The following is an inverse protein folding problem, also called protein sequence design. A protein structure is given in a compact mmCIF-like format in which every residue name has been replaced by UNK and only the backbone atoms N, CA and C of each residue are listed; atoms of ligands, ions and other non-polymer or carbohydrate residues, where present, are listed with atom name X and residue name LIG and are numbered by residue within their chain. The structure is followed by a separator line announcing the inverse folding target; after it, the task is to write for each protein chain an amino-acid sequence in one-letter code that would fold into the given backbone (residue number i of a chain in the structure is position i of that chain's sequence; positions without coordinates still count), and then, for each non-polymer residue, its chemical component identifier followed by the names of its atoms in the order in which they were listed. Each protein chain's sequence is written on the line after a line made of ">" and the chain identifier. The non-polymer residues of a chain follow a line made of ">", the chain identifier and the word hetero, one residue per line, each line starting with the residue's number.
data_IF_951210972312
#
_entry.id   IF_951210972312
#
_cell.length_a   1.000
_cell.length_b   1.000
_cell.length_c   1.000
_cell.angle_alpha   90.00
_cell.angle_beta   90.00
_cell.angle_gamma   90.00
#
_symmetry.space_group_name_H-M   'P 1'
#
loop_
_entity.id
_entity.type
_entity.pdbx_description
1 polymer ?
#
# COMPACT_ATOMS: atom_id res chain seq x y z
N UNK A 1 23.73 15.20 3.09
CA UNK A 1 22.14 14.25 3.29
C UNK A 1 21.02 15.80 3.07
N UNK A 2 20.84 15.83 1.95
CA UNK A 2 19.39 16.76 1.56
C UNK A 2 18.09 16.51 1.93
N UNK A 3 17.83 17.63 2.84
CA UNK A 3 16.01 17.22 3.39
C UNK A 3 15.03 16.84 2.37
N UNK A 4 14.31 15.96 2.57
CA UNK A 4 13.16 16.20 1.80
C UNK A 4 12.34 17.44 2.32
N UNK A 5 12.33 18.36 2.03
CA UNK A 5 10.93 19.25 2.08
C UNK A 5 10.69 18.91 3.84
N UNK A 6 11.53 19.32 4.55
CA UNK A 6 11.08 19.27 5.76
C UNK A 6 10.76 18.18 6.85
N UNK A 7 10.58 17.06 5.73
CA UNK A 7 11.16 15.64 6.35
C UNK A 7 12.55 15.18 6.31
N UNK A 8 13.03 15.45 7.23
CA UNK A 8 14.45 15.04 7.41
C UNK A 8 14.69 13.44 7.06
N UNK A 9 15.37 12.88 6.63
CA UNK A 9 15.75 11.55 6.16
C UNK A 9 15.54 10.84 7.69
N UNK A 10 16.16 11.58 8.86
CA UNK A 10 16.42 11.04 10.32
C UNK A 10 14.59 9.99 10.49
N UNK A 11 13.40 9.89 9.77
CA UNK A 11 12.40 9.36 9.59
C UNK A 11 12.48 8.12 9.24
N UNK A 12 13.34 7.84 8.62
CA UNK A 12 13.50 6.34 8.31
C UNK A 12 14.81 6.44 8.98
N UNK A 13 15.40 6.57 9.90
CA UNK A 13 16.08 6.28 10.63
C UNK A 13 16.11 4.43 11.10
N UNK A 14 17.25 3.57 10.80
CA UNK A 14 16.74 2.09 10.71
C UNK A 14 16.21 2.07 12.55
N UNK A 15 14.56 1.06 12.44
CA UNK A 15 14.33 1.07 13.19
C UNK A 15 14.56 -0.03 14.47
N UNK A 16 15.63 -0.81 13.93
CA UNK A 16 15.35 -2.41 14.08
C UNK A 16 15.54 -2.92 15.68
N UNK A 17 15.78 -2.03 16.87
CA UNK A 17 15.54 -2.12 17.94
C UNK A 17 14.46 -1.44 18.74
N UNK A 18 13.44 -1.36 17.91
CA UNK A 18 12.10 -0.89 18.41
C UNK A 18 11.26 -1.87 18.73
N UNK A 19 11.39 -3.12 18.19
CA UNK A 19 10.56 -4.16 18.31
C UNK A 19 10.91 -4.97 19.73
N UNK A 20 10.04 -5.31 20.32
CA UNK A 20 10.52 -6.31 21.11
C UNK A 20 9.94 -7.84 20.45
N UNK A 21 10.82 -8.88 21.30
CA UNK A 21 10.67 -10.27 20.32
C UNK A 21 9.27 -10.78 19.87
N UNK A 22 8.09 -10.16 20.95
CA UNK A 22 6.69 -10.71 20.82
C UNK A 22 6.15 -9.01 21.15
N UNK A 23 4.84 -9.07 20.71
CA UNK A 23 3.73 -8.24 20.75
C UNK A 23 3.73 -7.94 22.58
N UNK A 24 2.92 -6.91 22.89
CA UNK A 24 2.79 -6.31 24.57
C UNK A 24 1.69 -7.69 25.25
N UNK A 25 0.92 -8.23 24.21
CA UNK A 25 0.31 -9.30 24.85
C UNK A 25 1.10 -10.66 24.74
N UNK A 26 2.22 -10.61 24.87
CA UNK A 26 3.27 -11.93 24.65
C UNK A 26 3.20 -12.74 22.95
N UNK A 27 2.43 -12.25 21.97
CA UNK A 27 1.66 -12.94 21.32
C UNK A 27 3.25 -12.39 20.15
N UNK A 28 3.60 -13.47 19.23
CA UNK A 28 3.99 -13.31 18.21
C UNK A 28 3.83 -12.13 17.08
N UNK A 29 4.56 -11.38 16.84
CA UNK A 29 4.04 -10.29 15.61
C UNK A 29 3.18 -10.77 14.70
N UNK A 30 2.20 -10.68 14.16
CA UNK A 30 1.50 -11.30 12.92
C UNK A 30 2.85 -10.92 11.61
N UNK A 31 2.25 -11.70 10.34
CA UNK A 31 2.92 -11.77 9.21
C UNK A 31 2.70 -10.98 8.49
N UNK A 32 3.60 -9.95 7.88
CA UNK A 32 2.72 -8.09 6.82
C UNK A 32 3.63 -8.99 6.20
N UNK A 33 2.80 -9.18 4.70
CA UNK A 33 3.64 -9.16 3.36
C UNK A 33 3.28 -7.74 2.90
N UNK A 34 4.13 -7.20 2.10
CA UNK A 34 3.83 -5.92 0.94
C UNK A 34 4.41 -6.31 -0.11
N UNK A 35 3.24 -5.83 -0.99
CA UNK A 35 3.53 -5.93 -2.18
C UNK A 35 4.54 -5.04 -3.36
N UNK A 36 5.40 -4.97 -3.72
CA UNK A 36 5.52 -3.58 -4.83
C UNK A 36 5.86 -3.96 -6.23
N UNK A 37 4.60 -3.43 -7.12
CA UNK A 37 5.01 -3.25 -8.16
C UNK A 37 5.59 -2.21 -8.72
N UNK A 38 6.74 -2.67 -10.01
CA UNK A 38 7.54 -1.51 -10.58
C UNK A 38 7.45 -1.77 -11.92
N UNK A 39 7.49 -0.45 -12.59
CA UNK A 39 7.85 -0.28 -14.39
C UNK A 39 8.77 0.53 -14.34
N UNK A 40 10.26 0.98 -14.40
CA UNK A 40 11.34 2.28 -14.97
C UNK A 40 10.75 3.28 -13.81
N UNK A 41 11.06 2.93 -12.57
CA UNK A 41 10.68 3.50 -11.45
C UNK A 41 11.71 3.71 -10.63
N UNK A 42 13.01 3.81 -11.31
CA UNK A 42 14.11 4.06 -11.15
C UNK A 42 14.59 5.43 -9.91
N UNK A 43 13.46 6.29 -10.18
CA UNK A 43 14.15 7.96 -9.40
C UNK A 43 13.04 7.74 -8.34
N UNK A 44 12.38 6.81 -8.01
CA UNK A 44 11.32 6.57 -6.93
C UNK A 44 11.27 5.58 -5.86
N UNK A 45 11.60 4.26 -7.01
CA UNK A 45 12.08 3.42 -5.92
C UNK A 45 12.60 2.86 -4.91
N UNK A 46 14.08 3.38 -4.48
CA UNK A 46 14.54 4.07 -3.88
C UNK A 46 14.26 3.93 -2.42
N UNK A 47 13.14 5.05 -2.56
CA UNK A 47 12.80 5.73 -1.38
C UNK A 47 11.72 4.95 -0.85
N UNK A 48 10.75 4.03 -1.51
CA UNK A 48 9.95 3.14 -1.65
C UNK A 48 10.49 2.07 -0.81
N UNK A 49 11.50 1.21 -1.24
CA UNK A 49 12.04 0.31 -0.80
C UNK A 49 12.35 0.46 0.88
N UNK A 50 13.51 1.40 0.86
CA UNK A 50 13.80 1.85 2.21
C UNK A 50 13.19 2.45 3.20
N UNK A 51 11.38 3.28 3.29
CA UNK A 51 10.43 3.00 3.37
C UNK A 51 9.60 2.00 3.93
N UNK A 52 9.61 1.08 3.41
CA UNK A 52 9.25 -0.69 4.32
C UNK A 52 10.06 -1.07 4.83
N UNK A 53 11.31 -1.41 4.03
CA UNK A 53 12.62 -2.21 5.23
C UNK A 53 12.90 -1.26 6.48
N UNK A 54 13.13 -0.06 6.35
CA UNK A 54 13.33 0.56 7.46
C UNK A 54 12.53 0.66 9.01
N UNK A 55 10.82 -0.04 8.51
CA UNK A 55 10.42 -0.13 9.66
C UNK A 55 10.94 -1.01 10.30
N UNK A 56 12.10 -1.83 10.19
CA UNK A 56 12.13 -2.66 11.30
C UNK A 56 11.34 -3.71 11.49
N UNK A 57 10.36 -4.04 11.28
CA UNK A 57 9.40 -4.90 11.61
C UNK A 57 9.94 -6.68 11.59
N UNK A 58 9.97 -6.73 12.34
CA UNK A 58 10.25 -8.48 12.84
C UNK A 58 9.77 -9.30 12.12
N UNK A 59 8.53 -9.47 11.41
CA UNK A 59 7.98 -10.29 10.68
C UNK A 59 7.86 -9.91 9.43
N UNK A 60 8.31 -8.92 8.31
CA UNK A 60 8.18 -8.35 7.59
C UNK A 60 8.21 -9.74 6.44
N UNK A 61 7.46 -10.05 5.35
CA UNK A 61 7.72 -10.14 3.98
C UNK A 61 7.43 -9.50 3.06
N UNK A 62 8.38 -8.80 2.04
CA UNK A 62 8.25 -8.25 1.24
C UNK A 62 9.09 -8.56 0.19
N UNK A 63 7.78 -8.37 -0.98
CA UNK A 63 7.46 -8.80 -2.43
C UNK A 63 8.05 -7.30 -3.41
N UNK A 64 8.55 -7.91 -4.58
CA UNK A 64 8.56 -6.93 -5.57
C UNK A 64 8.91 -6.98 -6.50
N UNK A 65 7.82 -6.77 -7.75
CA UNK A 65 7.64 -7.48 -8.76
C UNK A 65 8.26 -6.36 -9.83
N UNK A 66 8.85 -6.97 -10.65
CA UNK A 66 9.60 -5.28 -11.50
C UNK A 66 8.43 -6.28 -13.03
N UNK A 67 8.15 -5.30 -14.00
CA UNK A 67 7.85 -5.57 -15.09
C UNK A 67 8.87 -5.65 -16.49
N UNK A 68 9.75 -5.56 -15.86
CA UNK A 68 10.81 -5.95 -17.42
C UNK A 68 11.20 -4.01 -17.33
N UNK A 69 11.86 -3.32 -16.04
CA UNK A 69 12.20 -2.57 -16.37
C UNK A 69 13.79 -2.26 -16.88
N UNK A 70 13.93 -0.83 -17.94
CA UNK A 70 15.06 -0.56 -18.90
C UNK A 70 15.73 0.66 -18.60
N UNK A 71 15.18 0.72 -17.33
CA UNK A 71 16.21 2.24 -16.20
C UNK A 71 16.98 1.65 -15.08
N UNK A 72 17.33 2.38 -13.91
CA UNK A 72 18.41 1.95 -13.15
C UNK A 72 17.51 1.45 -11.97
N UNK A 73 15.99 0.96 -12.20
CA UNK A 73 15.05 0.07 -11.12
C UNK A 73 15.75 -1.10 -10.70
N UNK A 74 15.96 -2.56 -11.54
CA UNK A 74 16.66 -2.94 -11.15
C UNK A 74 17.94 -3.23 -10.67
N UNK A 75 18.67 -2.25 -10.68
CA UNK A 75 19.88 -1.95 -10.08
C UNK A 75 19.93 -1.63 -8.80
N UNK A 76 18.69 -0.81 -8.16
CA UNK A 76 18.24 -0.37 -7.19
C UNK A 76 18.00 -1.42 -6.62
N UNK A 77 16.77 -2.51 -7.00
CA UNK A 77 16.07 -3.39 -6.27
C UNK A 77 17.26 -4.24 -6.21
N UNK A 78 18.23 -5.23 -6.74
CA UNK A 78 19.84 -5.41 -6.59
C UNK A 78 20.33 -5.15 -4.88
N UNK A 79 20.53 -4.03 -5.09
CA UNK A 79 21.39 -3.12 -3.74
C UNK A 79 20.28 -3.18 -2.21
N UNK A 80 19.25 -3.99 -2.39
CA UNK A 80 18.56 -4.29 -1.44
C UNK A 80 18.06 -5.62 -1.45
N UNK A 81 18.61 -6.57 -2.34
CA UNK A 81 17.98 -7.91 -2.50
C UNK A 81 18.16 -8.49 -1.09
N UNK A 82 19.24 -8.49 -0.31
CA UNK A 82 19.01 -9.18 1.07
C UNK A 82 18.26 -8.46 1.82
N UNK A 83 17.34 -7.85 2.07
CA UNK A 83 16.13 -7.09 2.86
C UNK A 83 14.50 -7.40 1.89
N UNK A 84 14.84 -8.35 0.60
CA UNK A 84 13.22 -8.64 -0.26
C UNK A 84 13.41 -9.60 -0.14
N UNK A 85 12.36 -10.06 0.50
CA UNK A 85 11.83 -11.93 0.79
C UNK A 85 11.87 -12.50 -0.78
N UNK A 86 11.18 -11.76 -1.69
CA UNK A 86 11.53 -12.36 -3.03
C UNK A 86 11.58 -10.83 -4.57
N UNK A 87 12.20 -10.95 -5.40
CA UNK A 87 11.81 -10.09 -6.19
C UNK A 87 11.95 -10.93 -7.87
N UNK A 88 11.32 -10.17 -8.49
CA UNK A 88 11.68 -10.78 -9.94
C UNK A 88 11.28 -9.48 -10.97
N UNK A 89 12.15 -9.72 -12.04
CA UNK A 89 12.18 -8.42 -12.94
C UNK A 89 11.82 -9.29 -14.66
N UNK A 90 10.99 -9.17 -15.29
CA UNK A 90 10.55 -9.67 -16.62
C UNK A 90 9.23 -9.41 -16.51
N UNK A 91 9.30 -9.01 -18.12
CA UNK A 91 7.72 -8.58 -18.85
C UNK A 91 6.41 -9.09 -18.46
N UNK A 92 5.30 -7.93 -18.17
CA UNK A 92 4.70 -8.69 -17.30
C UNK A 92 2.93 -8.17 -18.23
N UNK A 93 1.92 -7.77 -17.88
CA UNK A 93 0.34 -7.29 -18.50
C UNK A 93 0.18 -6.17 -17.79
N UNK A 94 1.21 -5.26 -17.02
CA UNK A 94 0.31 -4.03 -16.79
C UNK A 94 0.61 -4.08 -14.71
N UNK A 95 0.44 -2.83 -14.05
CA UNK A 95 0.52 -3.29 -13.15
C UNK A 95 -0.47 -4.10 -11.99
N UNK A 96 -1.24 -4.50 -12.43
CA UNK A 96 -2.55 -5.50 -11.80
C UNK A 96 -1.85 -6.88 -11.77
N UNK A 97 -1.15 -7.27 -12.85
CA UNK A 97 -0.66 -8.52 -13.03
C UNK A 97 0.19 -8.45 -12.33
N UNK A 98 1.25 -7.21 -12.43
CA UNK A 98 2.20 -7.63 -10.86
C UNK A 98 1.68 -7.49 -10.18
N UNK A 99 0.61 -7.16 -9.12
CA UNK A 99 0.35 -6.99 -7.82
C UNK A 99 0.08 -8.41 -7.62
N UNK A 100 -0.95 -8.90 -8.61
CA UNK A 100 -1.52 -10.56 -8.26
C UNK A 100 -0.47 -11.39 -8.45
N UNK A 101 0.46 -11.31 -8.93
CA UNK A 101 1.86 -12.38 -9.22
C UNK A 101 2.65 -12.12 -7.73
N UNK A 102 2.63 -10.69 -7.30
CA UNK A 102 3.04 -10.73 -5.61
C UNK A 102 1.89 -11.39 -5.02
N UNK A 103 1.01 -11.04 -4.82
CA UNK A 103 -0.42 -11.66 -3.65
C UNK A 103 0.44 -13.36 -3.74
N UNK A 104 0.63 -14.07 -5.13
CA UNK A 104 0.56 -15.60 -5.32
C UNK A 104 1.55 -15.96 -4.52
N UNK A 105 2.75 -14.96 -4.18
CA UNK A 105 3.92 -15.57 -3.09
C UNK A 105 3.95 -15.39 -2.11
N UNK A 106 2.74 -13.91 -1.77
CA UNK A 106 2.59 -13.65 -0.34
C UNK A 106 1.81 -14.32 0.61
N UNK A 107 2.41 -14.30 1.96
CA UNK A 107 1.93 -15.98 2.77
C UNK A 107 1.55 -15.47 4.64
N UNK A 108 1.18 -13.70 3.96
CA UNK A 108 1.35 -12.59 5.78
C UNK A 108 -0.06 -12.73 6.13
N UNK A 109 -0.22 -13.10 7.49
CA UNK A 109 -1.62 -13.06 7.93
C UNK A 109 -2.59 -11.45 7.41
N UNK A 110 -1.66 -10.39 7.43
CA UNK A 110 -1.92 -9.04 7.04
C UNK A 110 -0.90 -8.51 5.73
N UNK A 111 -2.00 -8.34 4.37
CA UNK A 111 -1.69 -7.38 3.48
C UNK A 111 -1.70 -6.34 3.11
N UNK A 112 -0.83 -6.34 2.04
CA UNK A 112 -0.80 -4.52 1.77
C UNK A 112 0.03 -4.52 0.06
N UNK A 113 -0.49 -3.90 -0.94
CA UNK A 113 0.65 -3.50 -1.80
C UNK A 113 0.87 -1.64 -1.54
N UNK A 114 1.99 -1.28 -2.21
CA UNK A 114 2.85 -0.21 -2.39
C UNK A 114 3.41 0.21 -3.66
N UNK A 115 2.70 0.65 -3.97
CA UNK A 115 3.58 1.19 -5.32
C UNK A 115 4.87 2.12 -5.07
N UNK A 116 5.75 1.59 -6.27
CA UNK A 116 7.40 1.99 -6.42
C UNK A 116 7.71 3.68 -6.06
N UNK A 117 6.32 4.52 -6.14
CA UNK A 117 6.67 5.93 -6.11
C UNK A 117 6.13 6.42 -4.55
N UNK A 118 5.10 5.17 -4.02
CA UNK A 118 4.82 5.86 -3.13
C UNK A 118 5.83 5.27 -1.23
N UNK A 119 5.19 5.84 -0.01
CA UNK A 119 6.25 5.74 0.82
C UNK A 119 5.15 5.35 1.89
N UNK A 120 5.98 4.34 2.90
CA UNK A 120 5.28 4.63 4.00
C UNK A 120 5.69 5.71 5.06
N UNK A 121 4.91 5.89 6.20
CA UNK A 121 5.47 6.57 7.65
C UNK A 121 5.83 5.57 8.34
N UNK A 122 6.82 6.33 9.44
CA UNK A 122 7.73 5.81 10.44
C UNK A 122 6.76 4.91 11.28
N UNK A 123 6.70 4.14 11.73
CA UNK A 123 5.91 2.90 12.81
C UNK A 123 4.62 2.58 12.09
N UNK A 124 4.59 2.65 10.78
CA UNK A 124 3.18 2.40 10.26
C UNK A 124 2.56 0.56 10.39
N UNK A 125 3.88 -0.15 10.52
CA UNK A 125 3.57 -1.75 10.34
C UNK A 125 3.14 -2.03 11.64
N UNK A 126 3.94 -1.13 12.69
CA UNK A 126 3.45 -1.42 14.38
C UNK A 126 2.47 -1.14 14.63
N UNK A 127 1.84 0.11 14.18
CA UNK A 127 0.47 0.30 14.46
C UNK A 127 -0.43 -0.42 13.85
N UNK A 128 -0.38 -1.03 12.52
CA UNK A 128 -1.13 -1.62 11.81
C UNK A 128 -1.09 -3.22 12.37
N UNK A 129 -0.21 -3.76 12.90
CA UNK A 129 0.03 -4.69 13.65
C UNK A 129 -0.95 -5.15 14.94
N UNK A 130 -0.59 -3.93 15.86
CA UNK A 130 -1.29 -3.93 17.00
C UNK A 130 -3.07 -3.41 16.86
N UNK A 131 -2.95 -3.29 15.54
CA UNK A 131 -4.61 -2.77 15.80
C UNK A 131 -5.14 -4.04 15.43
N UNK A 132 -5.09 -4.63 14.45
CA UNK A 132 -5.13 -6.01 13.95
C UNK A 132 -5.27 -6.61 14.84
N UNK A 133 -4.27 -6.76 15.44
CA UNK A 133 -4.22 -7.84 16.67
C UNK A 133 -5.48 -7.57 17.94
N UNK A 134 -5.33 -5.91 18.47
CA UNK A 134 -6.24 -5.95 19.67
C UNK A 134 -7.50 -5.94 19.17
N UNK A 135 -7.79 -5.46 18.14
CA UNK A 135 -9.68 -5.22 17.43
C UNK A 135 -10.37 -6.38 16.36
N UNK A 136 -9.07 -7.03 16.10
CA UNK A 136 -9.79 -8.21 15.20
C UNK A 136 -10.02 -7.92 13.50
N UNK A 137 -9.27 -7.21 13.42
CA UNK A 137 -9.78 -6.04 12.00
C UNK A 137 -10.02 -7.11 11.17
N UNK A 138 -10.06 -6.68 9.81
CA UNK A 138 -10.16 -7.45 8.57
C UNK A 138 -9.91 -6.20 7.51
N UNK A 139 -9.82 -5.37 7.43
CA UNK A 139 -9.15 -4.31 6.81
C UNK A 139 -9.46 -2.74 7.38
N UNK A 140 -8.70 -2.19 7.52
CA UNK A 140 -8.15 -0.20 7.72
C UNK A 140 -7.66 0.05 6.75
N UNK A 141 -7.53 1.77 6.36
CA UNK A 141 -6.96 2.73 5.96
C UNK A 141 -6.85 3.94 7.26
N UNK A 142 -5.77 4.46 6.62
CA UNK A 142 -5.55 5.50 6.86
C UNK A 142 -5.93 7.06 6.82
N UNK A 143 -5.34 7.91 6.98
CA UNK A 143 -5.47 9.29 6.48
C UNK A 143 -5.12 9.99 5.35
N UNK A 144 -5.60 9.96 4.46
CA UNK A 144 -5.21 10.96 3.01
C UNK A 144 -3.80 11.68 3.31
N UNK A 145 -2.93 11.38 2.75
CA UNK A 145 -1.42 12.17 2.44
C UNK A 145 -0.96 12.15 1.19
N UNK A 146 -0.44 13.36 0.92
CA UNK A 146 0.02 13.53 -0.56
C UNK A 146 1.80 14.20 -0.40
N UNK A 147 2.64 13.77 -0.81
CA UNK A 147 4.15 14.25 -1.16
C UNK A 147 4.02 14.53 -2.59
N UNK A 148 4.19 16.15 -2.75
CA UNK A 148 4.70 17.07 -3.71
C UNK A 148 5.76 17.41 -3.85
N UNK A 149 6.37 17.40 -4.91
CA UNK A 149 7.49 18.09 -5.11
C UNK A 149 8.79 18.07 -3.61
N UNK A 150 9.11 16.80 -3.13
CA UNK A 150 9.07 17.15 -1.80
C UNK A 150 8.48 17.58 -0.71
N UNK A 151 7.62 17.93 -0.68
CA UNK A 151 6.52 18.73 0.41
C UNK A 151 5.23 18.02 0.91
N UNK A 152 5.44 17.64 1.84
CA UNK A 152 4.45 17.16 2.39
C UNK A 152 3.47 17.85 2.41
N UNK A 153 2.43 17.46 1.66
CA UNK A 153 0.83 18.21 1.80
C UNK A 153 -0.06 17.60 3.47
N UNK A 154 -0.06 18.23 4.30
CA UNK A 154 -0.92 18.31 5.28
C UNK A 154 -2.40 16.78 4.90
N UNK A 155 -2.69 16.17 5.99
CA UNK A 155 -4.00 15.40 5.06
C UNK A 155 -5.07 16.36 4.99
N UNK A 156 -5.53 16.34 4.08
CA UNK A 156 -7.22 16.85 4.13
C UNK A 156 -7.94 16.47 5.28
N UNK A 157 -8.51 16.77 5.20
CA UNK A 157 -9.63 16.70 6.46
C UNK A 157 -10.57 15.70 5.15
N UNK A 158 -10.28 14.56 5.31
CA UNK A 158 -11.26 13.28 4.59
C UNK A 158 -12.45 13.43 5.18
N UNK A 159 -13.65 13.86 4.93
CA UNK A 159 -14.80 13.58 5.69
C UNK A 159 -14.91 12.59 6.12
N UNK A 160 -15.05 12.73 7.41
CA UNK A 160 -15.17 11.18 8.13
C UNK A 160 -16.39 10.55 8.14
N UNK A 161 -16.91 10.26 7.12
CA UNK A 161 -18.27 9.63 7.38
C UNK A 161 -17.71 8.44 7.61
N UNK A 162 -18.98 7.98 8.58
CA UNK A 162 -18.73 6.83 8.94
C UNK A 162 -18.99 5.64 7.80
N UNK A 163 -17.96 4.70 7.50
CA UNK A 163 -18.29 3.52 6.62
C UNK A 163 -19.50 3.12 6.40
N UNK A 164 -20.12 3.14 5.24
CA UNK A 164 -21.37 2.47 4.98
C UNK A 164 -20.98 1.63 3.92
N UNK A 165 -20.88 0.41 4.18
CA UNK A 165 -20.65 -0.81 3.21
C UNK A 165 -22.04 -0.63 2.05
N UNK A 166 -23.09 -0.43 2.23
CA UNK A 166 -24.16 -0.18 1.50
C UNK A 166 -23.86 0.73 0.55
N UNK A 167 -23.64 2.10 1.00
CA UNK A 167 -22.92 3.15 -0.25
C UNK A 167 -21.93 2.99 -0.67
N UNK A 168 -20.84 2.26 -0.12
CA UNK A 168 -19.92 1.57 -0.96
C UNK A 168 -20.00 0.69 -2.11
N UNK A 169 -20.79 -0.20 -1.55
CA UNK A 169 -21.17 -1.49 -2.68
C UNK A 169 -22.26 -0.91 -3.78
N UNK A 170 -22.69 0.10 -3.78
CA UNK A 170 -23.50 1.31 -4.86
C UNK A 170 -22.52 2.27 -5.29
N UNK A 171 -20.99 2.60 -5.07
CA UNK A 171 -20.34 3.02 -6.38
C UNK A 171 -20.26 4.86 -5.52
N UNK A 172 -20.91 5.00 -4.17
CA UNK A 172 -20.89 6.18 -3.72
C UNK A 172 -19.90 7.04 -3.09
N UNK A 173 -18.78 5.86 -3.13
CA UNK A 173 -17.26 6.31 -2.18
C UNK A 173 -16.08 6.46 -3.54
N UNK A 174 -16.48 7.41 -4.00
CA UNK A 174 -15.61 7.99 -5.26
C UNK A 174 -15.29 9.48 -4.46
N UNK A 175 -14.38 10.04 -5.30
CA UNK A 175 -13.44 11.03 -4.48
C UNK A 175 -14.75 12.28 -4.64
N UNK A 176 -15.44 12.81 -5.38
CA UNK A 176 -16.52 13.87 -5.44
C UNK A 176 -18.09 13.63 -4.07
N UNK A 177 -17.91 12.47 -4.08
CA UNK A 177 -19.22 12.32 -3.02
C UNK A 177 -18.67 12.20 -2.18
N UNK A 178 -18.22 10.97 -1.04
CA UNK A 178 -17.75 10.22 -0.17
C UNK A 178 -16.57 10.06 0.24
N UNK A 179 -15.66 10.64 -0.95
CA UNK A 179 -14.05 10.38 -0.50
C UNK A 179 -13.97 9.05 -0.99
N UNK A 180 -12.72 8.63 -1.26
CA UNK A 180 -11.84 7.42 -1.66
C UNK A 180 -11.06 7.22 -0.82
N UNK A 181 -11.10 5.79 -0.16
CA UNK A 181 -9.70 5.01 0.08
C UNK A 181 -8.71 5.35 -0.69
N UNK A 182 -7.28 5.85 0.21
CA UNK A 182 -6.24 5.99 -0.67
C UNK A 182 -5.39 4.62 -0.14
N UNK A 183 -5.35 4.24 -1.29
CA UNK A 183 -4.58 2.83 -1.58
C UNK A 183 -3.76 2.23 -0.38
N UNK A 184 -2.61 3.45 -0.96
CA UNK A 184 -1.20 2.89 -0.27
C UNK A 184 -1.02 2.83 1.48
N UNK A 185 -2.27 3.49 2.10
CA UNK A 185 -2.55 3.54 3.91
C UNK A 185 -3.71 2.34 3.70
N UNK A 186 -3.84 1.38 2.96
CA UNK A 186 -4.89 0.31 3.05
C UNK A 186 -4.47 -0.79 2.80
N UNK A 187 -4.72 -1.30 4.48
CA UNK A 187 -3.93 -2.64 4.57
C UNK A 187 -5.46 -3.43 5.05
N UNK A 188 -5.32 -5.40 4.60
CA UNK A 188 -6.17 -5.79 4.61
C UNK A 188 -5.78 -7.17 5.53
N UNK A 189 -6.84 -8.25 6.19
CA UNK A 189 -6.22 -9.66 6.14
C UNK A 189 -6.38 -10.65 4.90
N UNK A 190 -5.46 -11.88 4.83
CA UNK A 190 -5.65 -12.73 4.61
C UNK A 190 -6.88 -13.73 4.18
N UNK A 191 -7.40 -13.20 4.85
CA UNK A 191 -9.05 -14.45 4.88
C UNK A 191 -9.92 -13.18 4.70
N UNK A 192 -9.73 -12.01 4.36
CA UNK A 192 -10.56 -10.77 3.97
C UNK A 192 -10.32 -11.06 2.06
N UNK A 193 -9.20 -11.21 2.08
CA UNK A 193 -8.61 -11.31 0.43
C UNK A 193 -9.47 -12.63 -0.05
N UNK A 194 -9.20 -13.46 0.78
CA UNK A 194 -8.99 -14.91 0.12
C UNK A 194 -11.24 -15.19 -0.11
N UNK A 195 -11.50 -14.40 1.01
CA UNK A 195 -13.37 -14.49 0.70
C UNK A 195 -13.89 -13.83 -0.78
N UNK A 196 -12.77 -12.41 -0.62
CA UNK A 196 -13.17 -11.66 -1.99
C UNK A 196 -12.04 -12.16 -3.24
N UNK A 197 -11.82 -13.67 -3.35
CA UNK A 197 -11.66 -13.98 -4.67
C UNK A 197 -9.96 -14.35 -4.87
N UNK A 198 -9.14 -13.37 -4.01
CA UNK A 198 -7.91 -13.49 -3.86
C UNK A 198 -6.96 -12.72 -4.92
N UNK A 199 -7.63 -12.35 -5.79
CA UNK A 199 -7.24 -11.62 -7.08
C UNK A 199 -7.82 -10.27 -7.41
N UNK A 200 -6.79 -9.25 -8.44
CA UNK A 200 -7.26 -7.79 -8.40
C UNK A 200 -7.31 -8.32 -9.91
N UNK A 201 -8.69 -7.45 -10.13
CA UNK A 201 -9.40 -7.69 -12.13
C UNK A 201 -7.65 -7.16 -12.92
N UNK A 202 -7.34 -7.98 -14.14
CA UNK A 202 -6.08 -7.06 -14.52
C UNK A 202 -7.15 -6.83 -15.92
N UNK A 203 -8.09 -6.76 -16.26
CA UNK A 203 -9.00 -6.19 -17.07
C UNK A 203 -9.60 -4.69 -17.20
N UNK A 204 -9.20 -4.24 -15.61
CA UNK A 204 -9.00 -2.91 -15.27
C UNK A 204 -7.44 -1.89 -15.13
N UNK A 205 -7.90 -0.47 -15.79
CA UNK A 205 -6.61 0.40 -15.88
C UNK A 205 -6.58 0.56 -14.67
N UNK A 206 -7.02 1.31 -14.06
CA UNK A 206 -6.98 2.55 -12.74
C UNK A 206 -7.65 1.88 -11.59
N UNK A 207 -9.02 1.38 -11.67
CA UNK A 207 -9.83 1.59 -10.71
C UNK A 207 -10.21 -0.10 -9.92
N UNK A 208 -8.85 -1.08 -10.36
CA UNK A 208 -8.86 -1.85 -9.81
C UNK A 208 -8.67 -2.10 -8.00
N UNK A 209 -8.30 -1.46 -7.53
CA UNK A 209 -8.68 -1.21 -6.07
C UNK A 209 -9.82 -0.43 -5.67
N UNK A 210 -10.52 -0.03 -6.54
CA UNK A 210 -11.62 0.23 -5.60
C UNK A 210 -12.54 -0.83 -5.95
N UNK A 211 -12.70 -1.63 -7.18
CA UNK A 211 -13.26 -2.59 -7.33
C UNK A 211 -13.07 -3.80 -5.99
N UNK A 212 -12.10 -3.96 -5.73
CA UNK A 212 -11.51 -4.91 -4.64
C UNK A 212 -12.07 -4.01 -3.06
N UNK A 213 -12.26 -2.77 -3.36
CA UNK A 213 -12.81 -2.03 -2.12
C UNK A 213 -14.14 -2.55 -2.36
N UNK A 214 -15.34 -2.86 -3.13
CA UNK A 214 -16.08 -3.21 -2.95
C UNK A 214 -16.87 -4.88 -2.78
N UNK A 215 -15.69 -4.62 -2.91
CA UNK A 215 -15.66 -6.64 -2.65
C UNK A 215 -15.62 -6.85 -1.35
N UNK A 216 -14.75 -6.17 -0.51
CA UNK A 216 -14.45 -6.09 0.60
C UNK A 216 -15.51 -6.16 1.34
N UNK A 217 -16.38 -5.00 0.86
CA UNK A 217 -17.37 -4.27 1.65
C UNK A 217 -18.34 -4.71 1.89
N UNK A 218 -18.30 -6.58 1.39
CA UNK A 218 -19.84 -7.40 1.40
C UNK A 218 -19.35 -8.04 2.18
N UNK A 219 -18.36 -8.49 3.39
CA UNK A 219 -17.65 -9.10 3.90
C UNK A 219 -17.35 -8.59 5.31
N UNK A 220 -16.77 -7.45 5.39
CA UNK A 220 -16.74 -6.75 6.35
C UNK A 220 -16.48 -5.13 6.36
N UNK A 221 -16.77 -4.67 7.48
CA UNK A 221 -16.90 -2.49 7.47
C UNK A 221 -15.20 -2.36 7.45
N UNK A 222 -14.86 -1.37 6.96
CA UNK A 222 -13.68 -0.80 6.71
C UNK A 222 -13.31 0.21 8.06
N UNK A 223 -12.59 0.28 8.77
CA UNK A 223 -11.88 0.28 9.68
C UNK A 223 -11.00 1.74 9.16
N UNK A 224 -11.57 3.37 9.93
CA UNK A 224 -10.64 4.45 9.39
C UNK A 224 -9.59 4.60 10.63
N UNK A 225 -8.62 4.54 10.58
CA UNK A 225 -7.14 5.31 11.50
C UNK A 225 -7.19 6.65 11.28
N UNK A 226 -6.80 7.48 12.37
CA UNK A 226 -6.79 9.21 12.65
C UNK A 226 -5.14 8.94 12.40
N UNK A 227 -4.30 8.41 11.79
CA UNK A 227 -2.85 8.40 11.35
C UNK A 227 -2.89 8.18 10.11
N UNK A 228 -1.81 9.40 9.50
CA UNK A 228 -1.37 9.27 8.59
C UNK A 228 -0.15 7.62 7.96
N UNK A 229 -0.66 7.06 7.32
CA UNK A 229 0.23 5.21 7.14
C UNK A 229 1.31 5.25 5.93
N UNK A 230 0.81 6.18 5.16
CA UNK A 230 1.53 6.01 3.92
C UNK A 230 1.03 7.50 3.01
N UNK A 231 2.30 7.69 2.45
CA UNK A 231 1.92 9.05 1.45
C UNK A 231 2.07 8.86 -0.26
N UNK A 232 1.01 9.34 -0.69
CA UNK A 232 1.02 8.91 -1.97
C UNK A 232 1.70 9.89 -2.75
N UNK A 233 2.37 9.86 -3.79
CA UNK A 233 3.27 10.67 -4.17
C UNK A 233 2.67 11.42 -5.37
N UNK A 234 2.83 12.55 -6.26
CA UNK A 234 2.66 13.38 -6.90
C UNK A 234 3.24 13.69 -7.91
N UNK A 235 3.83 13.33 -9.18
CA UNK A 235 4.76 13.97 -10.09
C UNK A 235 3.98 13.71 -12.02
N UNK A 236 4.63 14.30 -12.66
CA UNK A 236 3.78 14.31 -13.93
C UNK A 236 3.90 13.06 -14.76
N UNK A 237 4.63 12.17 -14.51
CA UNK A 237 4.42 10.65 -14.99
C UNK A 237 3.76 9.48 -14.31
N UNK A 238 2.86 10.22 -13.42
CA UNK A 238 2.08 9.45 -12.32
C UNK A 238 0.99 8.71 -13.36
N UNK A 239 0.08 7.68 -13.52
CA UNK A 239 -0.22 6.65 -14.04
C UNK A 239 -1.66 7.15 -14.15
N UNK A 240 -2.05 7.61 -12.77
CA UNK A 240 -3.36 8.36 -12.55
C UNK A 240 -3.43 9.80 -13.30
N UNK A 241 -2.75 10.58 -13.91
CA UNK A 241 -2.42 12.06 -14.53
C UNK A 241 -2.58 11.77 -15.86
N UNK A 242 -2.13 10.34 -16.13
CA UNK A 242 -1.99 10.69 -17.79
C UNK A 242 -3.45 9.82 -18.21
N UNK A 243 -3.93 8.64 -17.53
CA UNK A 243 -5.30 7.98 -17.52
C UNK A 243 -6.01 9.10 -17.10
N UNK A 244 -6.64 9.87 -17.69
CA UNK A 244 -8.27 10.32 -17.49
C UNK A 244 -8.94 9.03 -16.66
N UNK A 245 -8.84 9.29 -15.19
CA UNK A 245 -9.88 8.04 -15.02
C UNK A 245 -11.54 7.97 -15.63
N UNK A 246 -11.33 6.81 -16.44
CA UNK A 246 -12.50 6.84 -17.03
C UNK A 246 -13.69 6.09 -15.94
N UNK A 247 -14.12 6.38 -15.38
CA UNK A 247 -15.66 6.69 -14.61
C UNK A 247 -16.05 5.43 -15.11
N UNK A 248 -16.33 4.88 -16.52
CA UNK A 248 -16.93 3.47 -16.92
C UNK A 248 -16.31 2.53 -16.86
N UNK A 249 -15.33 2.34 -16.35
CA UNK A 249 -14.64 1.21 -15.46
C UNK A 249 -15.11 0.82 -14.52
N UNK A 250 -16.12 1.38 -13.49
CA UNK A 250 -16.81 1.41 -11.98
C UNK A 250 -18.26 1.18 -12.31
N UNK A 251 -18.78 1.45 -13.54
CA UNK A 251 -20.11 2.10 -14.02
C UNK A 251 -20.50 0.10 -14.02
N UNK A 252 -19.70 -0.89 -14.76
CA UNK A 252 -19.95 -1.98 -15.13
C UNK A 252 -19.33 -3.16 -14.08
N UNK A 253 -18.73 -2.88 -12.63
CA UNK A 253 -18.57 -3.73 -12.17
C UNK A 253 -19.94 -3.86 -11.29
#
# INVERSE_FOLDING_TARGET
>A
MESIAGISLWMWQDNKNQFQPTMPDGKPWPKISIVTPSYNQGHYIEETIRSVIMQGYPNLEYIVIDGGSTDDTVNIIKKYESNITYWVSEKDNGQTHAINKGFEKATGDILAYLNSDDVYMPYTFRLVAELFAKFKLNWLTGLRSHLVDKEVIAPLPTATTKFNSYLYQKGFHVPWVLGWNQQPSTFWSSSLFASAGRNFDETMQCSFDVDMWIRFSRYDDLVYVRSVLAMMRQHADQKSRTLRLDFKEIEGA
#
